data_IF_386961029339
#
_entry.id   IF_386961029339
#
_cell.length_a   1.000
_cell.length_b   1.000
_cell.length_c   1.000
_cell.angle_alpha   90.00
_cell.angle_beta   90.00
_cell.angle_gamma   90.00
#
_symmetry.space_group_name_H-M   'P 1'
#
loop_
_entity.id
_entity.type
_entity.pdbx_description
1 polymer ?
#
# COMPACT_ATOMS: atom_id res chain seq x y z
N UNK A 1 1.78 15.47 23.51
CA UNK A 1 1.01 14.77 24.13
C UNK A 1 1.97 13.10 23.41
N UNK A 2 1.79 12.00 24.15
CA UNK A 2 2.99 10.82 23.57
C UNK A 2 2.31 9.91 22.45
N UNK A 3 2.80 9.68 21.66
CA UNK A 3 1.94 9.29 20.44
C UNK A 3 1.63 7.36 20.78
N UNK A 4 1.74 6.89 21.97
CA UNK A 4 1.63 5.51 22.50
C UNK A 4 -0.38 5.51 22.91
N UNK A 5 -0.96 6.35 22.90
CA UNK A 5 -2.11 6.16 22.92
C UNK A 5 -3.29 5.88 22.02
N UNK A 6 -2.69 6.59 20.86
CA UNK A 6 -3.07 6.82 19.56
C UNK A 6 -2.94 5.41 18.85
N UNK A 7 -1.73 4.58 19.04
CA UNK A 7 -1.48 3.70 18.68
C UNK A 7 -2.10 2.53 18.87
N UNK A 8 -2.50 2.62 20.44
CA UNK A 8 -2.80 1.49 21.41
C UNK A 8 -4.76 1.49 20.38
N UNK A 9 -5.06 2.85 20.61
CA UNK A 9 -6.63 2.50 20.34
C UNK A 9 -6.88 2.47 18.85
N UNK A 10 -5.88 2.95 17.78
CA UNK A 10 -5.64 2.08 16.32
C UNK A 10 -5.48 0.59 16.55
N UNK A 11 -4.86 -0.07 16.85
CA UNK A 11 -4.58 -1.50 17.50
C UNK A 11 -5.71 -2.14 18.16
N UNK A 12 -6.42 -1.69 18.98
CA UNK A 12 -7.59 -2.22 19.66
C UNK A 12 -8.84 -2.47 18.78
N UNK A 13 -9.09 -1.12 17.84
CA UNK A 13 -9.90 -1.05 17.16
C UNK A 13 -9.75 -1.71 16.19
N UNK A 14 -8.55 -2.33 15.37
CA UNK A 14 -8.26 -3.06 14.19
C UNK A 14 -8.39 -4.76 14.34
N UNK A 15 -7.61 -4.65 15.52
CA UNK A 15 -7.85 -5.96 16.29
C UNK A 15 -9.31 -6.33 16.69
N UNK A 16 -10.42 -5.72 17.10
CA UNK A 16 -11.82 -5.68 17.14
C UNK A 16 -12.43 -6.40 15.79
N UNK A 17 -11.96 -5.30 14.76
CA UNK A 17 -12.32 -5.55 13.19
C UNK A 17 -11.82 -6.87 12.98
N UNK A 18 -10.70 -6.99 12.82
CA UNK A 18 -10.37 -8.43 12.71
C UNK A 18 -10.70 -9.76 13.51
N UNK A 19 -11.15 -9.47 14.43
CA UNK A 19 -11.84 -10.56 15.32
C UNK A 19 -13.37 -10.68 14.85
N UNK A 20 -13.64 -9.52 14.73
CA UNK A 20 -15.67 -9.67 13.75
C UNK A 20 -15.15 -10.57 12.67
N UNK A 21 -14.39 -10.03 11.65
CA UNK A 21 -14.47 -10.64 10.47
C UNK A 21 -13.75 -12.12 10.48
N UNK A 22 -12.99 -12.44 11.11
CA UNK A 22 -12.77 -13.95 11.54
C UNK A 22 -13.54 -14.69 11.52
N UNK A 23 -14.81 -14.40 13.01
CA UNK A 23 -15.85 -14.75 13.36
C UNK A 23 -16.67 -14.85 12.33
N UNK A 24 -17.02 -14.09 11.07
CA UNK A 24 -18.20 -13.81 9.97
C UNK A 24 -17.65 -14.44 9.04
N UNK A 25 -16.25 -14.72 8.07
CA UNK A 25 -16.07 -15.04 7.21
C UNK A 25 -15.12 -16.17 7.14
N UNK A 26 -13.96 -15.99 8.24
CA UNK A 26 -13.43 -17.60 8.49
C UNK A 26 -13.72 -18.55 9.21
N UNK A 27 -14.32 -18.14 10.07
CA UNK A 27 -15.33 -19.53 11.00
C UNK A 27 -14.04 -19.92 12.17
N UNK A 28 -14.46 -19.64 13.76
CA UNK A 28 -13.29 -19.72 14.85
C UNK A 28 -12.63 -21.45 14.58
N UNK A 29 -13.57 -22.48 14.04
CA UNK A 29 -12.93 -23.80 13.52
C UNK A 29 -11.82 -23.91 13.11
N UNK A 30 -11.49 -23.28 11.71
CA UNK A 30 -10.99 -23.16 10.54
C UNK A 30 -9.68 -22.45 11.36
N UNK A 31 -9.91 -21.09 12.10
CA UNK A 31 -8.80 -20.41 12.14
C UNK A 31 -8.22 -21.42 13.47
N UNK A 32 -8.65 -22.22 14.56
CA UNK A 32 -7.80 -23.07 15.50
C UNK A 32 -7.27 -24.11 15.03
N UNK A 33 -7.80 -24.51 13.91
CA UNK A 33 -7.17 -25.52 13.25
C UNK A 33 -5.78 -25.33 12.36
N UNK A 34 -6.34 -23.89 12.36
CA UNK A 34 -4.71 -23.43 11.16
C UNK A 34 -3.74 -23.18 12.72
N UNK A 35 -4.01 -22.75 13.28
CA UNK A 35 -3.16 -22.32 14.74
C UNK A 35 -2.44 -24.13 15.36
N UNK A 36 -3.08 -24.60 15.22
CA UNK A 36 -2.82 -25.75 16.02
C UNK A 36 -1.79 -26.68 15.12
N UNK A 37 -2.00 -26.73 13.50
CA UNK A 37 -0.93 -27.19 12.69
C UNK A 37 0.17 -26.00 11.99
N UNK A 38 0.28 -24.98 12.61
CA UNK A 38 1.22 -23.75 12.47
C UNK A 38 2.65 -23.75 11.93
N UNK A 39 3.43 -25.25 12.52
CA UNK A 39 4.80 -25.33 12.01
C UNK A 39 5.21 -25.40 10.63
N UNK A 40 4.44 -26.10 9.86
CA UNK A 40 4.65 -26.51 8.27
C UNK A 40 4.21 -25.05 7.69
N UNK A 41 2.78 -24.47 8.23
CA UNK A 41 2.35 -23.11 7.40
C UNK A 41 3.70 -21.57 7.94
N UNK A 42 3.84 -21.40 9.02
CA UNK A 42 5.33 -20.73 9.04
C UNK A 42 5.98 -21.18 8.61
N UNK A 43 6.98 -22.35 8.34
CA UNK A 43 8.25 -22.63 7.14
C UNK A 43 7.67 -21.90 5.91
N UNK A 44 6.61 -22.31 5.52
CA UNK A 44 6.48 -21.79 4.37
C UNK A 44 5.89 -20.40 3.64
N UNK A 45 6.01 -19.61 4.73
CA UNK A 45 4.94 -18.24 5.01
C UNK A 45 7.21 -17.49 5.30
N UNK A 46 8.24 -18.16 5.86
CA UNK A 46 9.26 -17.21 6.84
C UNK A 46 9.93 -16.44 5.43
N UNK A 47 10.26 -16.96 4.43
CA UNK A 47 10.79 -16.50 3.39
C UNK A 47 10.33 -15.28 2.82
N UNK A 48 8.99 -15.15 2.45
CA UNK A 48 8.19 -14.22 1.91
C UNK A 48 8.15 -13.16 3.04
N UNK A 49 7.67 -13.61 4.63
CA UNK A 49 7.61 -12.44 5.12
C UNK A 49 8.95 -11.72 5.67
N UNK A 50 10.57 -12.33 5.63
CA UNK A 50 11.47 -12.07 5.84
C UNK A 50 11.45 -10.96 4.57
N UNK A 51 11.20 -11.05 3.66
CA UNK A 51 11.98 -9.93 2.53
C UNK A 51 10.59 -9.31 2.74
N UNK A 52 9.63 -9.59 2.94
CA UNK A 52 8.79 -7.93 2.85
C UNK A 52 8.83 -6.73 4.22
N UNK A 53 9.66 -7.99 5.04
CA UNK A 53 10.03 -7.03 6.69
C UNK A 53 11.29 -6.17 6.25
N UNK A 54 12.40 -7.14 5.18
CA UNK A 54 13.59 -6.37 5.25
C UNK A 54 13.08 -4.89 4.02
N UNK A 55 12.19 -5.32 3.19
CA UNK A 55 11.98 -4.55 2.08
C UNK A 55 10.95 -2.83 3.35
N UNK A 56 10.32 -3.22 3.80
CA UNK A 56 9.73 -2.47 4.89
C UNK A 56 10.65 -1.55 5.62
N UNK A 57 11.85 -2.57 6.25
CA UNK A 57 12.82 -2.27 6.97
C UNK A 57 13.85 -0.56 5.79
N UNK A 58 14.04 -1.58 5.32
CA UNK A 58 14.93 -0.57 4.63
C UNK A 58 14.15 0.97 3.69
N UNK A 59 12.53 0.85 3.38
CA UNK A 59 11.65 1.73 3.51
C UNK A 59 11.76 3.09 4.90
N UNK A 60 11.84 2.62 5.50
CA UNK A 60 11.71 2.86 7.16
C UNK A 60 13.28 3.58 7.17
N UNK A 61 13.85 2.79 7.33
CA UNK A 61 15.47 3.51 7.14
C UNK A 61 15.81 4.54 6.23
N UNK A 62 15.57 4.43 5.04
CA UNK A 62 15.60 5.22 3.74
C UNK A 62 14.80 6.84 3.74
N UNK A 63 13.46 6.66 4.83
CA UNK A 63 12.79 7.90 4.80
C UNK A 63 13.18 9.04 4.83
N UNK A 64 13.86 9.24 5.64
CA UNK A 64 14.87 10.73 5.63
C UNK A 64 15.99 10.99 4.06
N UNK A 65 16.54 10.18 3.80
CA UNK A 65 17.69 9.92 2.89
C UNK A 65 16.82 9.95 1.26
N UNK A 66 15.80 9.29 1.24
CA UNK A 66 14.86 9.02 -0.37
C UNK A 66 14.82 10.72 -0.47
N UNK A 67 14.18 11.61 0.03
CA UNK A 67 14.10 13.18 -0.54
C UNK A 67 15.19 13.65 -0.55
N UNK A 68 16.63 13.74 -0.12
CA UNK A 68 17.63 13.74 -0.17
C UNK A 68 18.33 13.29 -1.68
N UNK A 69 18.16 12.17 -1.45
CA UNK A 69 18.80 11.27 -3.12
C UNK A 69 17.46 12.13 -4.23
N UNK A 70 16.15 11.87 -4.28
CA UNK A 70 15.42 12.12 -5.54
C UNK A 70 15.96 13.70 -5.61
N UNK A 71 15.82 14.99 -4.79
CA UNK A 71 16.29 16.00 -5.12
C UNK A 71 17.99 16.08 -5.28
N UNK A 72 19.08 15.17 -5.18
CA UNK A 72 20.21 15.42 -5.69
C UNK A 72 20.78 14.60 -7.24
N UNK A 73 19.75 14.04 -7.26
CA UNK A 73 19.95 12.64 -8.09
C UNK A 73 19.16 13.02 -9.61
N UNK A 74 17.64 13.28 -9.41
CA UNK A 74 17.33 13.10 -10.45
C UNK A 74 16.16 14.68 -10.58
N UNK A 75 15.74 14.83 -9.43
CA UNK A 75 14.92 16.30 -9.60
C UNK A 75 13.71 16.14 -10.34
N UNK A 76 13.37 15.55 -10.90
CA UNK A 76 11.96 15.44 -11.90
C UNK A 76 10.87 15.55 -11.14
N UNK A 77 10.56 16.58 -11.00
CA UNK A 77 8.96 17.34 -10.10
C UNK A 77 7.70 17.14 -11.23
N UNK A 78 6.74 15.87 -10.84
CA UNK A 78 5.75 15.66 -11.64
C UNK A 78 4.32 16.26 -11.21
N UNK A 79 4.55 17.09 -10.21
CA UNK A 79 3.68 17.40 -9.14
C UNK A 79 2.86 18.47 -10.23
N UNK A 80 3.51 19.52 -10.92
CA UNK A 80 2.77 20.40 -11.84
C UNK A 80 2.63 19.26 -12.99
N UNK A 81 2.74 18.43 -13.67
CA UNK A 81 2.66 17.76 -14.86
C UNK A 81 0.93 17.25 -14.38
N UNK A 82 1.01 16.78 -13.27
CA UNK A 82 -0.28 16.09 -12.95
C UNK A 82 -1.09 17.01 -12.71
N UNK A 83 -1.19 18.16 -11.82
CA UNK A 83 -2.12 18.87 -11.64
C UNK A 83 -2.39 19.32 -13.34
N UNK A 84 -1.67 19.99 -14.30
CA UNK A 84 -2.01 20.53 -15.40
C UNK A 84 -2.85 19.38 -16.45
N UNK A 85 -2.00 18.05 -16.16
CA UNK A 85 -2.73 17.20 -16.94
C UNK A 85 -4.15 16.52 -16.86
N UNK A 86 -4.39 16.80 -15.26
CA UNK A 86 -5.94 16.57 -14.22
C UNK A 86 -6.86 17.48 -15.05
N UNK A 87 -6.79 18.49 -14.69
CA UNK A 87 -6.98 20.02 -15.23
C UNK A 87 -7.53 20.10 -16.69
N UNK A 88 -6.63 19.52 -17.80
CA UNK A 88 -6.81 19.40 -19.30
C UNK A 88 -8.01 18.45 -19.28
N UNK A 89 -7.84 16.65 -18.68
CA UNK A 89 -8.88 16.04 -18.70
C UNK A 89 -9.93 15.84 -18.24
N UNK A 90 -10.08 16.92 -17.37
CA UNK A 90 -11.60 17.19 -16.67
C UNK A 90 -11.86 18.07 -16.38
N UNK A 91 -11.20 19.10 -17.10
CA UNK A 91 -11.70 20.76 -16.75
C UNK A 91 -11.36 21.37 -15.63
N UNK A 92 -11.99 20.54 -14.35
CA UNK A 92 -11.08 20.91 -13.16
C UNK A 92 -10.35 20.01 -12.62
N UNK A 93 -10.07 20.09 -11.60
CA UNK A 93 -8.90 19.06 -10.84
C UNK A 93 -10.12 17.79 -9.60
N UNK A 94 -9.88 16.99 -9.67
CA UNK A 94 -11.16 16.25 -9.58
C UNK A 94 -10.44 16.03 -8.03
N UNK A 95 -9.63 16.39 -7.20
CA UNK A 95 -9.54 16.48 -5.95
C UNK A 95 -10.25 17.77 -5.37
N UNK A 96 -10.66 18.98 -6.43
CA UNK A 96 -11.00 20.20 -5.77
C UNK A 96 -12.92 19.70 -5.97
N UNK A 97 -13.12 19.25 -6.93
CA UNK A 97 -14.30 18.78 -7.07
C UNK A 97 -15.07 17.51 -5.92
N UNK A 98 -13.99 16.68 -5.26
CA UNK A 98 -14.19 15.92 -4.15
C UNK A 98 -14.48 16.73 -2.65
N UNK A 99 -13.39 18.24 -2.78
CA UNK A 99 -13.40 18.59 -1.78
C UNK A 99 -14.46 19.39 -1.36
N UNK A 100 -15.48 19.77 -2.80
CA UNK A 100 -16.73 20.44 -2.65
C UNK A 100 -17.78 20.02 -1.76
N UNK A 101 -17.68 18.57 -2.06
CA UNK A 101 -18.47 17.74 -1.25
C UNK A 101 -18.50 17.76 0.32
N UNK A 102 -17.48 18.12 1.15
CA UNK A 102 -17.40 17.93 1.82
C UNK A 102 -18.14 18.35 2.81
N UNK A 103 -18.69 17.41 3.87
CA UNK A 103 -19.32 17.85 5.11
C UNK A 103 -18.87 16.84 6.34
N UNK A 104 -18.79 17.18 7.91
CA UNK A 104 -18.23 16.79 8.78
C UNK A 104 -18.21 15.50 8.96
N UNK A 105 -19.73 14.70 8.93
CA UNK A 105 -20.03 13.61 8.57
C UNK A 105 -19.59 12.34 7.65
N UNK A 106 -19.16 12.78 6.02
CA UNK A 106 -18.34 12.67 5.53
C UNK A 106 -16.54 12.54 5.38
N UNK A 107 -16.26 13.57 6.25
CA UNK A 107 -15.09 13.80 6.41
C UNK A 107 -14.62 12.81 7.53
N UNK A 108 -15.57 12.59 8.71
CA UNK A 108 -15.11 11.41 10.18
C UNK A 108 -15.14 10.10 9.26
N UNK A 109 -16.35 9.91 7.81
CA UNK A 109 -16.14 8.47 7.78
C UNK A 109 -15.03 8.24 6.86
N UNK A 110 -14.38 8.96 5.74
CA UNK A 110 -12.51 8.63 5.15
C UNK A 110 -11.39 9.37 6.52
N UNK A 111 -11.88 9.93 6.89
CA UNK A 111 -10.51 9.53 8.06
C UNK A 111 -10.39 8.61 8.94
N UNK A 112 -11.82 8.12 9.13
CA UNK A 112 -11.90 6.56 9.70
C UNK A 112 -11.41 5.40 8.75
N UNK A 113 -12.23 5.59 7.35
CA UNK A 113 -11.64 4.66 6.18
C UNK A 113 -9.90 4.90 5.82
N UNK A 114 -9.49 6.17 6.21
CA UNK A 114 -7.87 5.68 5.87
C UNK A 114 -6.84 5.77 6.88
N UNK A 115 -7.43 6.18 8.06
CA UNK A 115 -6.68 5.31 9.18
C UNK A 115 -6.92 3.87 9.43
N UNK A 116 -8.13 3.52 9.75
CA UNK A 116 -8.65 2.53 10.59
C UNK A 116 -9.15 1.22 9.20
N UNK A 117 -9.62 1.52 8.32
CA UNK A 117 -10.17 0.73 7.53
C UNK A 117 -9.24 0.35 6.82
N UNK A 118 -8.35 0.66 6.01
CA UNK A 118 -6.95 0.45 5.34
C UNK A 118 -6.14 0.02 6.44
N UNK A 119 -5.44 -0.05 7.92
CA UNK A 119 -5.08 -0.88 8.56
C UNK A 119 -5.45 -2.56 8.39
N UNK A 120 -7.47 -2.28 8.76
CA UNK A 120 -7.76 -3.57 8.74
C UNK A 120 -8.04 -4.36 7.33
N UNK A 121 -8.37 -3.48 6.67
CA UNK A 121 -7.98 -4.47 4.73
C UNK A 121 -6.81 -4.98 4.45
N UNK A 122 -5.42 -4.69 5.30
CA UNK A 122 -4.40 -4.80 4.91
C UNK A 122 -4.08 -5.89 5.65
N UNK A 123 -4.79 -5.66 6.88
CA UNK A 123 -3.52 -7.04 8.16
C UNK A 123 -4.68 -8.68 7.87
N UNK A 124 -6.64 -8.02 7.75
CA UNK A 124 -7.29 -9.52 7.56
C UNK A 124 -6.95 -10.24 6.70
N UNK A 125 -6.31 -10.01 5.01
CA UNK A 125 -6.14 -11.11 4.62
C UNK A 125 -4.87 -12.26 5.14
N UNK A 126 -4.28 -11.56 5.81
CA UNK A 126 -2.72 -12.17 6.26
C UNK A 126 -3.33 -13.09 7.38
N UNK A 127 -4.45 -13.15 7.81
CA UNK A 127 -5.36 -14.30 9.02
C UNK A 127 -6.23 -15.10 8.35
N UNK A 128 -6.77 -14.27 7.04
CA UNK A 128 -7.35 -15.33 6.40
C UNK A 128 -6.95 -16.49 5.90
N UNK A 129 -5.42 -15.61 5.16
CA UNK A 129 -5.05 -16.97 3.80
C UNK A 129 -4.16 -17.91 4.96
N UNK A 130 -3.48 -17.61 6.19
CA UNK A 130 -3.11 -18.30 6.95
C UNK A 130 -3.88 -19.24 7.46
N UNK A 131 -5.14 -19.10 7.03
CA UNK A 131 -6.41 -20.38 7.92
C UNK A 131 -6.52 -21.15 6.53
N UNK A 132 -6.46 -20.94 5.23
CA UNK A 132 -6.81 -22.04 4.47
C UNK A 132 -5.76 -23.52 4.18
N UNK A 133 -6.03 -23.90 3.59
CA UNK A 133 -5.35 -25.14 3.69
C UNK A 133 -4.26 -25.52 3.37
N UNK A 134 -4.05 -24.08 1.92
CA UNK A 134 -2.68 -24.24 1.36
C UNK A 134 -2.09 -22.86 1.35
N UNK A 135 -1.28 -22.67 1.26
CA UNK A 135 -0.72 -21.54 1.50
C UNK A 135 -0.49 -20.37 0.48
N UNK A 136 -0.93 -20.79 -0.57
CA UNK A 136 -0.28 -20.23 -1.88
C UNK A 136 -0.89 -18.98 -2.16
N UNK A 137 -2.01 -18.77 -1.37
CA UNK A 137 -2.47 -17.11 -1.54
C UNK A 137 -1.95 -16.49 -0.41
N UNK A 138 -1.45 -16.61 0.52
CA UNK A 138 -0.73 -16.05 1.42
C UNK A 138 0.64 -15.58 1.16
N UNK A 139 1.39 -16.66 0.41
CA UNK A 139 2.70 -16.34 -0.12
C UNK A 139 2.71 -15.53 -1.17
N UNK A 140 1.18 -15.62 -2.11
CA UNK A 140 1.47 -14.72 -2.91
C UNK A 140 1.06 -13.41 -2.80
N UNK A 141 0.18 -13.11 -1.57
CA UNK A 141 -0.16 -11.65 -1.37
C UNK A 141 1.13 -11.18 -0.78
N UNK A 142 2.15 -12.00 -0.07
CA UNK A 142 2.78 -11.21 0.43
C UNK A 142 3.97 -11.01 -0.84
N UNK A 143 4.57 -11.35 -1.35
CA UNK A 143 5.07 -11.08 -2.86
C UNK A 143 4.27 -9.82 -3.23
N UNK A 144 3.13 -10.28 -3.38
CA UNK A 144 2.73 -8.76 -4.39
C UNK A 144 2.93 -7.34 -3.54
N UNK A 145 2.34 -7.51 -1.88
CA UNK A 145 3.04 -6.73 -1.23
C UNK A 145 4.46 -5.80 -1.08
N UNK A 146 5.33 -7.26 -1.23
CA UNK A 146 6.75 -7.09 -0.78
C UNK A 146 7.12 -6.31 -2.73
N UNK A 147 6.22 -6.40 -3.86
CA UNK A 147 6.97 -5.64 -5.12
C UNK A 147 6.22 -4.56 -4.79
N UNK A 148 4.63 -3.93 -4.72
CA UNK A 148 4.13 -3.11 -3.98
C UNK A 148 5.77 -1.60 -3.74
N UNK A 149 6.10 -2.56 -2.48
CA UNK A 149 7.03 -1.53 -1.44
C UNK A 149 8.23 -1.47 -2.18
N UNK A 150 8.54 -2.42 -2.48
CA UNK A 150 9.54 -2.56 -3.25
C UNK A 150 10.02 -1.74 -4.78
N UNK A 151 8.86 -1.68 -5.36
CA UNK A 151 8.71 -1.01 -6.56
C UNK A 151 8.33 0.78 -6.07
N UNK A 152 7.71 0.59 -5.66
CA UNK A 152 7.68 2.32 -4.94
C UNK A 152 8.56 2.81 -4.40
N UNK A 153 9.57 2.44 -3.41
CA UNK A 153 10.60 2.53 -3.06
C UNK A 153 11.69 3.12 -4.01
N UNK A 154 11.30 2.68 -5.43
CA UNK A 154 12.02 2.76 -6.20
C UNK A 154 11.50 4.00 -7.26
N UNK A 155 10.67 4.06 -7.24
CA UNK A 155 9.45 5.15 -8.06
C UNK A 155 9.82 6.44 -6.94
N UNK A 156 9.61 6.44 -5.59
CA UNK A 156 9.59 7.39 -4.75
C UNK A 156 11.42 7.79 -4.54
N UNK A 157 12.38 7.68 -5.21
CA UNK A 157 13.71 7.92 -5.48
C UNK A 157 13.36 8.73 -6.61
N UNK A 158 13.32 8.32 -7.55
CA UNK A 158 13.03 9.05 -8.71
C UNK A 158 12.30 10.08 -9.49
N UNK A 159 11.01 10.54 -8.38
CA UNK A 159 9.81 11.43 -8.96
C UNK A 159 9.83 11.90 -7.58
N UNK A 160 9.77 13.08 -7.21
CA UNK A 160 9.55 13.76 -6.48
C UNK A 160 7.71 14.39 -7.38
N UNK A 161 7.14 13.94 -5.90
CA UNK A 161 5.59 14.53 -6.35
C UNK A 161 5.51 14.96 -4.53
N UNK A 162 4.84 16.06 -4.89
CA UNK A 162 3.54 16.67 -3.79
C UNK A 162 2.52 16.52 -3.95
N UNK A 163 1.61 15.53 -2.88
CA UNK A 163 0.19 15.95 -2.93
C UNK A 163 -0.29 17.02 -2.70
N UNK A 164 -1.92 16.74 -3.13
CA UNK A 164 -2.81 18.11 -3.12
C UNK A 164 -2.29 19.26 -2.31
N UNK A 165 -2.77 18.99 -1.19
CA UNK A 165 -2.54 20.29 -0.12
C UNK A 165 -1.30 20.73 -0.03
N UNK A 166 -0.51 19.76 -0.25
CA UNK A 166 1.23 20.50 -0.19
C UNK A 166 1.59 21.30 -1.67
N UNK A 167 0.60 21.28 -2.30
CA UNK A 167 0.65 21.70 -4.01
C UNK A 167 0.51 23.25 -3.80
N UNK A 168 -0.92 23.49 -3.36
CA UNK A 168 -1.44 24.63 -3.02
C UNK A 168 -2.47 24.71 -2.35
N UNK A 169 -2.24 25.25 -0.77
CA UNK A 169 -3.02 25.07 -0.01
C UNK A 169 -4.21 26.84 0.00
N UNK A 170 -4.17 27.78 -1.73
CA UNK A 170 -5.34 28.06 -1.86
C UNK A 170 -6.17 27.57 -2.09
N UNK A 171 -5.97 26.13 -2.92
CA UNK A 171 -6.92 25.58 -4.16
C UNK A 171 -7.09 24.18 -3.56
N UNK A 172 -6.69 23.84 -2.23
CA UNK A 172 -6.60 22.23 -1.71
C UNK A 172 -6.22 22.11 -0.36
N UNK A 173 -7.67 21.84 0.33
CA UNK A 173 -7.52 21.72 2.14
C UNK A 173 -6.88 20.41 2.69
N UNK A 174 -6.35 20.53 3.56
CA UNK A 174 -5.68 20.09 4.66
C UNK A 174 -6.77 19.25 5.02
N UNK A 175 -8.06 18.55 4.52
CA UNK A 175 -8.94 17.87 5.44
C UNK A 175 -8.58 17.05 6.46
N UNK A 176 -7.44 16.25 6.62
CA UNK A 176 -7.47 15.30 7.24
C UNK A 176 -6.51 15.82 8.81
N UNK A 177 -5.79 16.77 8.46
CA UNK A 177 -4.97 17.56 9.93
C UNK A 177 -6.07 18.32 10.55
N UNK A 178 -7.30 19.02 9.79
CA UNK A 178 -7.69 19.85 10.55
C UNK A 178 -9.22 19.08 10.97
N UNK A 179 -9.46 17.89 10.65
CA UNK A 179 -10.31 17.25 11.65
C UNK A 179 -9.56 15.74 12.08
N UNK A 180 -8.34 16.11 12.12
CA UNK A 180 -7.99 14.85 13.28
C UNK A 180 -6.77 15.26 13.44
N UNK A 181 -5.64 16.55 14.18
CA UNK A 181 -4.71 17.08 13.94
C UNK A 181 -3.98 16.24 14.73
N UNK A 182 -4.63 15.09 15.46
CA UNK A 182 -3.66 14.08 16.25
C UNK A 182 -3.04 12.77 15.09
N UNK A 183 -3.48 12.70 14.07
CA UNK A 183 -3.24 11.73 12.41
C UNK A 183 -2.09 12.70 12.22
N UNK A 184 -1.70 14.15 12.17
CA UNK A 184 -0.38 14.83 11.77
C UNK A 184 0.87 14.33 12.50
N UNK A 185 0.81 14.10 13.91
CA UNK A 185 1.87 13.18 14.46
C UNK A 185 2.05 11.77 14.10
N UNK A 186 1.05 11.33 13.84
CA UNK A 186 1.20 9.93 13.53
C UNK A 186 1.74 9.47 11.52
N UNK A 187 0.67 10.53 10.65
CA UNK A 187 1.57 10.13 9.73
C UNK A 187 2.64 10.83 8.89
N UNK A 188 3.01 11.62 9.78
CA UNK A 188 4.36 11.92 9.34
C UNK A 188 5.54 11.41 9.73
N UNK A 189 5.06 10.60 11.30
CA UNK A 189 5.70 9.32 11.49
C UNK A 189 6.57 8.47 10.88
N UNK A 190 5.24 7.83 9.61
CA UNK A 190 5.27 7.22 8.60
C UNK A 190 5.20 7.39 7.53
N UNK A 191 5.28 8.69 6.88
CA UNK A 191 5.33 9.01 5.68
C UNK A 191 5.85 10.62 5.42
N UNK A 192 6.27 10.57 4.45
CA UNK A 192 6.59 11.89 3.52
C UNK A 192 6.13 12.67 3.02
N UNK A 193 6.01 14.20 2.90
CA UNK A 193 5.45 14.71 1.84
C UNK A 193 5.41 14.91 0.70
N UNK A 194 6.31 14.03 0.05
CA UNK A 194 7.13 14.79 -1.08
C UNK A 194 7.00 12.42 -1.82
N UNK A 195 6.28 12.02 -1.49
CA UNK A 195 6.52 10.46 -1.87
C UNK A 195 4.94 10.12 -2.58
N UNK A 196 4.36 10.95 -3.11
CA UNK A 196 2.72 10.46 -3.09
C UNK A 196 2.65 10.07 -4.22
N UNK A 197 3.97 9.75 -5.70
CA UNK A 197 3.42 9.16 -6.96
C UNK A 197 4.41 7.62 -7.32
N UNK A 198 3.70 6.58 -7.55
CA UNK A 198 2.53 6.22 -7.25
C UNK A 198 1.33 6.33 -5.59
N UNK A 199 0.55 6.17 -5.91
CA UNK A 199 0.17 6.10 -4.38
C UNK A 199 -0.31 4.57 -3.73
N UNK A 200 1.02 4.20 -2.90
CA UNK A 200 0.74 3.01 -2.30
C UNK A 200 -0.35 2.67 -1.63
N UNK A 201 -1.02 3.60 -1.11
CA UNK A 201 -2.32 3.04 -0.16
C UNK A 201 -3.28 2.37 -1.27
N UNK A 202 -3.45 3.30 -2.25
CA UNK A 202 -4.47 2.62 -3.44
C UNK A 202 -3.56 1.90 -3.75
N UNK A 203 -2.88 1.38 -4.08
CA UNK A 203 -1.70 0.19 -4.57
C UNK A 203 -1.99 -0.86 -3.68
N UNK A 204 -2.04 -1.19 -2.52
CA UNK A 204 -2.14 -1.91 -1.35
C UNK A 204 -3.85 -2.26 -1.34
N UNK A 205 -4.54 -1.49 -1.16
CA UNK A 205 -5.78 -1.54 -1.18
C UNK A 205 -6.77 -2.09 -2.35
N UNK A 206 -5.92 -1.95 -3.61
CA UNK A 206 -6.70 -2.43 -4.59
C UNK A 206 -5.61 -3.90 -5.02
N UNK A 207 -4.31 -4.13 -4.10
CA UNK A 207 -4.06 -5.36 -4.31
C UNK A 207 -4.53 -6.45 -3.65
N UNK A 208 -5.25 -5.82 -2.45
CA UNK A 208 -6.18 -6.63 -1.47
C UNK A 208 -7.68 -6.75 -2.25
N UNK A 209 -7.93 -5.95 -2.55
CA UNK A 209 -9.10 -6.20 -3.74
C UNK A 209 -8.78 -7.47 -5.01
N UNK A 210 -7.80 -7.37 -5.26
CA UNK A 210 -7.52 -8.21 -6.61
C UNK A 210 -7.57 -9.72 -5.83
N UNK A 211 -6.95 -9.81 -4.54
CA UNK A 211 -7.16 -10.90 -3.77
C UNK A 211 -7.92 -11.48 -3.26
N UNK A 212 -9.07 -10.41 -3.26
CA UNK A 212 -10.38 -11.04 -2.42
C UNK A 212 -11.02 -11.23 -3.41
N UNK A 213 -11.23 -11.32 -4.67
CA UNK A 213 -11.38 -11.63 -5.81
C UNK A 213 -11.14 -13.12 -6.56
N UNK A 214 -9.68 -13.25 -6.14
CA UNK A 214 -8.76 -14.31 -6.29
C UNK A 214 -9.40 -15.34 -5.54
N UNK A 215 -9.61 -14.97 -4.53
CA UNK A 215 -10.34 -16.03 -3.07
C UNK A 215 -11.21 -15.87 -3.10
N UNK A 216 -12.27 -15.44 -3.91
CA UNK A 216 -13.74 -15.46 -3.52
C UNK A 216 -15.02 -16.33 -3.30
N UNK A 217 -14.36 -17.77 -4.06
CA UNK A 217 -14.87 -18.97 -3.70
C UNK A 217 -14.41 -19.76 -1.77
N UNK A 218 -13.66 -18.88 -1.75
CA UNK A 218 -12.88 -19.40 -0.42
C UNK A 218 -13.60 -18.39 0.77
N UNK A 219 -13.80 -17.64 0.44
CA UNK A 219 -14.42 -16.74 1.08
C UNK A 219 -15.44 -15.41 0.58
N UNK A 220 -16.66 -15.90 0.40
CA UNK A 220 -17.23 -15.04 -0.40
C UNK A 220 -17.64 -14.24 0.13
N UNK A 221 -18.19 -13.83 1.34
CA UNK A 221 -18.20 -12.17 1.56
C UNK A 221 -17.13 -11.46 2.27
N UNK A 222 -15.91 -12.02 1.57
CA UNK A 222 -15.00 -10.82 2.00
C UNK A 222 -15.20 -9.82 0.70
N UNK A 223 -15.20 -10.29 -0.14
CA UNK A 223 -14.92 -9.73 -2.09
C UNK A 223 -15.84 -8.26 -1.69
N UNK A 224 -17.00 -8.66 -1.05
CA UNK A 224 -18.36 -6.94 -1.10
C UNK A 224 -16.97 -6.23 -0.08
N UNK A 225 -17.06 -6.63 1.31
CA UNK A 225 -16.21 -6.07 2.34
C UNK A 225 -14.91 -5.27 1.40
N UNK A 226 -14.34 -6.19 0.79
CA UNK A 226 -12.81 -5.71 0.52
C UNK A 226 -12.62 -4.68 -0.67
N UNK A 227 -14.30 -5.00 -1.77
CA UNK A 227 -14.33 -3.83 -2.62
C UNK A 227 -15.13 -2.27 -2.13
N UNK A 228 -15.97 -2.71 -1.21
CA UNK A 228 -16.11 -1.24 -0.83
C UNK A 228 -14.80 -0.76 0.05
N UNK A 229 -14.39 -1.57 1.47
CA UNK A 229 -12.65 -0.87 1.55
C UNK A 229 -12.25 -0.14 1.19
N UNK A 230 -11.61 -1.01 -0.29
CA UNK A 230 -11.00 -0.56 -0.99
C UNK A 230 -11.11 0.64 -1.92
N UNK A 231 -12.68 0.58 -2.53
CA UNK A 231 -12.79 2.41 -3.21
C UNK A 231 -12.55 3.21 -2.24
N UNK A 232 -13.39 2.83 -1.37
CA UNK A 232 -13.22 3.93 -0.08
C UNK A 232 -11.84 4.59 0.13
N UNK A 233 -10.83 3.59 0.31
CA UNK A 233 -9.53 4.30 0.73
C UNK A 233 -9.10 4.90 -0.65
N UNK A 234 -9.08 4.49 -1.66
CA UNK A 234 -8.62 5.07 -2.69
C UNK A 234 -9.57 6.62 -2.96
N UNK A 235 -10.99 6.44 -2.65
CA UNK A 235 -11.44 7.77 -2.73
C UNK A 235 -11.03 8.96 -1.31
N UNK A 236 -10.84 7.90 0.04
CA UNK A 236 -10.33 8.66 0.87
C UNK A 236 -8.75 9.47 0.71
N UNK A 237 -7.67 8.95 0.01
CA UNK A 237 -6.79 9.43 -0.31
C UNK A 237 -6.60 11.09 -0.73
N UNK A 238 -7.73 10.91 -1.78
CA UNK A 238 -7.70 12.26 -2.71
C UNK A 238 -8.68 13.00 -2.21
N UNK A 239 -9.69 12.88 -1.29
CA UNK A 239 -10.84 13.49 -0.19
C UNK A 239 -10.18 14.41 0.44
N UNK A 240 -9.15 13.97 1.42
CA UNK A 240 -8.24 14.48 2.34
C UNK A 240 -6.91 14.91 1.84
N UNK A 241 -6.78 15.38 0.74
CA UNK A 241 -6.01 16.51 0.26
C UNK A 241 -4.66 15.49 -0.17
N UNK A 242 -4.23 14.16 0.00
CA UNK A 242 -3.26 13.61 0.19
C UNK A 242 -2.70 12.74 -1.15
N UNK A 243 -3.68 12.74 -2.02
CA UNK A 243 -2.96 12.02 -3.84
C UNK A 243 -3.93 12.68 -4.09
N UNK A 244 -3.24 13.00 -5.32
CA UNK A 244 -3.72 12.99 -7.15
C UNK A 244 -4.72 12.08 -7.76
N UNK A 245 -5.52 11.69 -8.83
CA UNK A 245 -6.25 11.00 -9.26
C UNK A 245 -5.43 9.94 -9.59
N UNK A 246 -4.52 11.06 -10.44
CA UNK A 246 -3.31 10.09 -11.17
C UNK A 246 -2.48 9.33 -10.15
N UNK A 247 -2.25 9.32 -9.33
CA UNK A 247 -1.32 8.82 -8.13
C UNK A 247 -2.31 7.21 -7.77
N UNK A 248 -3.53 7.50 -7.87
CA UNK A 248 -4.42 6.89 -7.61
C UNK A 248 -4.51 5.73 -8.40
N UNK A 249 -4.48 6.36 -9.79
CA UNK A 249 -4.45 5.27 -11.27
C UNK A 249 -3.58 4.85 -11.64
N UNK A 250 -2.05 5.25 -11.18
CA UNK A 250 -0.79 4.59 -11.21
C UNK A 250 -0.72 3.59 -10.11
N UNK A 251 -1.51 3.82 -9.08
CA UNK A 251 -0.97 3.21 -7.72
C UNK A 251 -1.84 2.02 -7.82
N UNK A 252 -3.15 1.86 -8.76
CA UNK A 252 -3.66 0.94 -9.38
C UNK A 252 -3.37 0.04 -10.01
N UNK A 253 -2.47 0.44 -11.16
CA UNK A 253 -1.55 -0.15 -12.21
C UNK A 253 -0.35 -0.80 -11.83
N UNK A 254 0.03 0.06 -10.51
CA UNK A 254 0.97 -1.01 -9.84
C UNK A 254 0.46 -2.31 -9.07
N UNK A 255 -0.82 -2.41 -8.33
CA UNK A 255 -0.93 -2.86 -7.47
C UNK A 255 -1.46 -4.51 -8.50
N UNK A 256 -2.26 -4.00 -10.16
CA UNK A 256 -2.33 -5.37 -10.90
C UNK A 256 -1.06 -6.09 -11.23
N UNK A 257 -0.05 -5.31 -11.82
CA UNK A 257 1.48 -5.37 -11.82
C UNK A 257 1.63 -6.24 -10.70
N UNK A 258 1.60 -5.43 -9.39
CA UNK A 258 2.33 -6.90 -8.42
C UNK A 258 1.33 -8.60 -7.97
N UNK A 259 0.11 -7.84 -8.13
CA UNK A 259 -0.87 -8.88 -8.24
C UNK A 259 -0.24 -10.02 -8.96
N UNK A 260 -0.01 -9.92 -10.10
CA UNK A 260 -0.06 -10.48 -11.34
C UNK A 260 1.74 -11.12 -10.94
N UNK A 261 2.56 -10.31 -10.60
CA UNK A 261 4.09 -11.21 -9.83
C UNK A 261 3.56 -12.14 -8.81
N UNK A 262 2.88 -11.67 -7.80
CA UNK A 262 2.42 -12.60 -6.60
C UNK A 262 2.04 -13.91 -7.28
N UNK A 263 0.94 -14.01 -7.88
CA UNK A 263 0.18 -15.09 -8.30
C UNK A 263 0.92 -16.05 -9.40
N UNK A 264 1.61 -14.99 -10.51
CA UNK A 264 2.36 -15.94 -11.00
C UNK A 264 4.40 -16.58 -10.80
N UNK A 265 4.11 -16.17 -10.07
CA UNK A 265 6.27 -16.14 -9.36
C UNK A 265 6.22 -16.23 -7.75
N UNK A 266 7.24 -17.11 -7.63
CA UNK A 266 7.53 -17.47 -6.41
C UNK A 266 9.13 -16.26 -5.65
N UNK A 267 9.17 -16.26 -4.60
CA UNK A 267 10.10 -14.90 -4.00
C UNK A 267 11.78 -15.98 -4.78
N UNK A 268 11.81 -17.29 -4.62
CA UNK A 268 13.24 -18.78 -5.52
C UNK A 268 13.52 -18.21 -6.96
N UNK A 269 12.07 -18.18 -7.57
CA UNK A 269 12.12 -17.55 -8.77
C UNK A 269 13.02 -16.39 -9.04
N UNK A 270 12.00 -15.92 -8.45
CA UNK A 270 12.72 -14.42 -8.81
C UNK A 270 13.77 -13.70 -8.07
N UNK A 271 14.93 -14.45 -7.09
CA UNK A 271 16.16 -14.43 -6.44
C UNK A 271 16.86 -14.70 -7.57
N UNK A 272 16.70 -16.20 -8.17
CA UNK A 272 17.11 -16.96 -8.89
C UNK A 272 17.83 -16.25 -10.47
N UNK A 273 16.22 -15.82 -11.25
CA UNK A 273 16.53 -14.56 -12.36
C UNK A 273 17.45 -13.53 -11.88
N UNK A 274 17.24 -12.61 -10.56
CA UNK A 274 18.14 -11.71 -10.14
C UNK A 274 19.68 -12.26 -10.33
N UNK A 275 19.71 -13.06 -9.73
CA UNK A 275 21.51 -14.10 -9.29
C UNK A 275 21.96 -14.36 -10.77
N UNK A 276 21.31 -14.85 -12.01
CA UNK A 276 21.48 -15.18 -13.08
C UNK A 276 21.68 -13.89 -14.28
N UNK A 277 20.99 -13.04 -13.72
CA UNK A 277 21.55 -11.80 -14.21
C UNK A 277 22.59 -10.72 -14.20
N UNK A 278 22.59 -10.48 -13.13
CA UNK A 278 23.66 -10.12 -11.89
C UNK A 278 25.08 -11.05 -12.34
N UNK A 279 25.11 -12.04 -12.43
CA UNK A 279 26.44 -13.17 -13.10
C UNK A 279 26.64 -12.84 -14.12
N UNK A 280 25.64 -13.44 -15.15
CA UNK A 280 25.93 -12.62 -16.66
C UNK A 280 26.39 -11.11 -16.82
N UNK A 281 26.10 -10.22 -16.07
CA UNK A 281 26.62 -8.76 -16.66
C UNK A 281 27.79 -8.75 -15.77
N UNK A 282 28.26 -9.20 -14.66
CA UNK A 282 29.61 -9.12 -14.23
C UNK A 282 30.29 -10.04 -15.21
N UNK A 283 30.20 -11.08 -15.64
CA UNK A 283 30.62 -11.94 -16.81
C UNK A 283 31.01 -10.89 -18.29
N UNK A 284 29.97 -10.32 -18.70
CA UNK A 284 30.39 -9.96 -20.01
C UNK A 284 30.59 -8.07 -19.45
N UNK A 285 30.86 -7.62 -18.37
CA UNK A 285 31.91 -6.64 -18.34
C UNK A 285 33.06 -6.66 -17.74
N UNK A 286 33.35 -7.96 -17.83
CA UNK A 286 35.10 -8.60 -17.68
C UNK A 286 35.64 -9.13 -19.04
N UNK A 287 34.71 -9.32 -20.24
CA UNK A 287 35.06 -9.58 -20.86
C UNK A 287 36.22 -8.08 -21.86
N UNK A 288 37.20 -8.05 -21.80
CA UNK A 288 37.99 -7.13 -22.38
C UNK A 288 37.70 -6.89 -23.93
N UNK A 289 36.86 -5.56 -24.70
CA UNK A 289 36.88 -5.23 -25.55
C UNK A 289 38.22 -5.43 -26.71
N UNK A 290 37.99 -6.55 -27.26
CA UNK A 290 38.66 -6.52 -28.75
C UNK A 290 38.75 -5.27 -29.21
N UNK A 291 40.19 -4.85 -29.15
CA UNK A 291 40.26 -3.76 -30.66
C UNK A 291 40.61 -5.08 -31.72
#
# INVERSE_FOLDING_TARGET
MTLAPVFVDLALAVCAMVTCAVLLIVGPGRLVAAVRDYRWRIRAIVAPIAVLVLILFLRGATKDLVPILSWRIVGIRVTQHIFDLERVIFGENPVAILQSFQTPELTSYFVFTYIYGYAFLLLFPFVAYFALDRMDELRALLLAYTTNYGVGLVLYVLLVAYGPRNFDPTLFDAVLYDAYPQARNLTNSVNQNVNVFPSLHTSLAMTTLCFAWHTREKYPLWLPVAAVLAISVVVSTMYLGIHWLSDAVAGTVLALCSTYVGVNYTVEEIAASVRTFVRSRLENGLSPRRE
#
